data_IF_139011745797
#
_entry.id   IF_139011745797
#
_cell.length_a   1.000
_cell.length_b   1.000
_cell.length_c   1.000
_cell.angle_alpha   90.00
_cell.angle_beta   90.00
_cell.angle_gamma   90.00
#
_symmetry.space_group_name_H-M   'P 1'
#
loop_
_entity.id
_entity.type
_entity.pdbx_description
1 polymer ?
#
# COMPACT_ATOMS: atom_id res chain seq x y z
N UNK A 1 -14.49 -7.38 5.06
CA UNK A 1 -15.33 -6.15 5.21
C UNK A 1 -16.65 -7.09 6.83
N UNK A 2 -16.54 -6.06 7.45
CA UNK A 2 -17.64 -6.80 8.73
C UNK A 2 -18.93 -5.33 8.44
N UNK A 3 -20.13 -5.71 8.03
CA UNK A 3 -20.95 -4.66 8.10
C UNK A 3 -21.79 -5.36 9.65
N UNK A 4 -22.28 -3.74 9.51
CA UNK A 4 -23.00 -3.36 11.04
C UNK A 4 -24.27 -2.56 10.92
N UNK A 5 -25.01 -3.12 11.51
CA UNK A 5 -26.76 -2.58 11.00
C UNK A 5 -27.44 -2.38 12.49
N UNK A 6 -27.52 -0.84 13.01
CA UNK A 6 -27.36 -0.45 13.94
C UNK A 6 -29.07 0.33 13.81
N UNK A 7 -30.12 0.19 14.83
CA UNK A 7 -31.16 0.87 14.80
C UNK A 7 -31.35 1.96 16.52
N UNK A 8 -32.68 2.32 16.13
CA UNK A 8 -32.92 3.90 17.32
C UNK A 8 -32.54 3.01 19.21
N UNK A 9 -32.34 1.63 19.02
CA UNK A 9 -32.66 1.16 20.19
C UNK A 9 -31.51 1.03 20.75
N UNK A 10 -30.44 1.32 19.79
CA UNK A 10 -28.81 0.82 20.01
C UNK A 10 -28.06 2.00 20.68
N UNK A 11 -28.78 3.08 21.41
CA UNK A 11 -28.58 4.10 21.99
C UNK A 11 -27.49 4.22 23.25
N UNK A 12 -26.49 3.98 23.56
CA UNK A 12 -25.72 5.34 22.73
C UNK A 12 -24.73 3.77 21.97
N UNK A 13 -24.95 4.48 20.68
CA UNK A 13 -24.22 3.55 19.76
C UNK A 13 -22.36 3.82 19.75
N UNK A 14 -21.65 3.19 20.05
CA UNK A 14 -20.18 3.50 20.25
C UNK A 14 -19.74 2.40 18.98
N UNK A 15 -19.04 3.46 18.15
CA UNK A 15 -18.21 2.90 17.20
C UNK A 15 -16.73 2.74 17.18
N UNK A 16 -16.08 1.49 17.06
CA UNK A 16 -14.54 1.17 17.16
C UNK A 16 -14.51 1.13 15.62
N UNK A 17 -14.18 2.35 14.73
CA UNK A 17 -13.65 2.22 13.53
C UNK A 17 -12.34 1.21 13.99
N UNK A 18 -12.11 -0.09 13.18
CA UNK A 18 -11.23 -1.30 13.09
C UNK A 18 -10.10 -0.23 11.91
N UNK A 19 -10.69 0.67 10.94
CA UNK A 19 -9.87 1.42 10.19
C UNK A 19 -8.88 2.48 10.78
N UNK A 20 -7.90 3.11 9.39
CA UNK A 20 -7.43 4.34 9.67
C UNK A 20 -5.90 4.41 9.93
N UNK A 21 -5.13 2.76 9.48
CA UNK A 21 -3.83 2.29 8.95
C UNK A 21 -3.64 3.19 7.37
N UNK A 22 -2.64 4.16 6.90
CA UNK A 22 -2.46 4.43 5.82
C UNK A 22 -1.89 3.65 4.99
N UNK A 23 -1.22 3.70 4.06
CA UNK A 23 -0.45 2.79 3.21
C UNK A 23 0.70 2.16 3.90
N UNK A 24 1.18 0.75 4.28
CA UNK A 24 2.69 0.57 4.56
C UNK A 24 3.12 -0.48 3.98
N UNK A 25 4.06 -0.08 3.05
CA UNK A 25 4.70 -1.15 1.93
C UNK A 25 5.32 -2.64 2.78
N UNK A 26 6.05 -2.33 4.03
CA UNK A 26 6.76 -3.26 5.07
C UNK A 26 6.44 -4.30 4.65
N UNK A 27 4.72 -4.78 4.99
CA UNK A 27 4.07 -6.15 5.26
C UNK A 27 3.69 -6.81 4.36
N UNK A 28 4.07 -6.14 2.88
CA UNK A 28 4.09 -7.41 1.76
C UNK A 28 5.71 -7.73 1.61
N UNK A 29 6.63 -7.23 1.71
CA UNK A 29 7.97 -7.64 1.40
C UNK A 29 8.36 -8.39 2.63
N UNK A 30 7.66 -8.25 4.45
CA UNK A 30 7.72 -8.46 5.00
C UNK A 30 7.18 -10.48 4.71
N UNK A 31 5.75 -10.11 3.75
CA UNK A 31 5.10 -11.90 3.50
C UNK A 31 6.41 -12.28 2.76
N UNK A 32 6.72 -11.68 1.44
CA UNK A 32 7.28 -12.08 0.36
C UNK A 32 8.36 -13.21 0.74
N UNK A 33 9.28 -12.37 2.09
CA UNK A 33 10.38 -13.16 2.40
C UNK A 33 10.15 -14.59 3.48
N UNK A 34 9.41 -14.72 4.40
CA UNK A 34 8.55 -15.23 5.18
C UNK A 34 8.29 -16.76 4.67
N UNK A 35 7.47 -16.09 2.95
CA UNK A 35 7.11 -17.20 2.33
C UNK A 35 7.53 -17.60 1.38
N UNK A 36 9.03 -17.12 1.38
CA UNK A 36 9.97 -17.82 0.98
C UNK A 36 10.17 -17.58 -0.82
N UNK A 37 8.96 -16.74 -0.87
CA UNK A 37 9.13 -16.08 -2.77
C UNK A 37 10.07 -15.27 -3.18
N UNK A 38 10.07 -15.53 -4.52
CA UNK A 38 11.44 -15.28 -5.40
C UNK A 38 10.90 -14.74 -6.72
N UNK A 39 9.72 -13.51 -6.51
CA UNK A 39 9.30 -12.64 -7.85
C UNK A 39 10.52 -12.33 -8.58
N UNK A 40 10.40 -12.62 -9.94
CA UNK A 40 11.07 -11.90 -11.18
C UNK A 40 11.28 -10.18 -10.98
N UNK A 41 9.35 -9.87 -10.04
CA UNK A 41 9.65 -8.37 -9.98
C UNK A 41 8.05 -8.42 -8.97
N UNK A 42 8.30 -7.23 -8.37
CA UNK A 42 7.41 -6.75 -7.54
C UNK A 42 7.14 -5.27 -8.00
N UNK A 43 5.52 -5.66 -8.38
CA UNK A 43 4.87 -3.95 -8.97
C UNK A 43 3.79 -3.68 -8.25
N UNK A 44 4.24 -2.12 -7.66
CA UNK A 44 3.65 -1.13 -6.80
C UNK A 44 2.49 -0.39 -7.53
N UNK A 45 1.05 -0.33 -7.23
CA UNK A 45 0.29 0.27 -7.75
C UNK A 45 -0.28 1.98 -6.68
N UNK A 46 0.40 2.50 -6.70
CA UNK A 46 0.23 3.46 -5.43
C UNK A 46 0.04 5.04 -5.72
N UNK A 47 -0.25 5.62 -5.00
CA UNK A 47 0.04 6.94 -5.27
C UNK A 47 1.17 7.85 -4.44
N UNK A 48 2.18 6.82 -4.32
CA UNK A 48 3.31 7.36 -3.05
C UNK A 48 2.82 8.13 -1.97
N UNK A 49 1.41 8.06 -1.56
CA UNK A 49 1.23 9.34 -0.04
C UNK A 49 2.15 8.83 0.93
N UNK A 50 2.66 7.54 1.08
CA UNK A 50 3.52 6.61 2.20
C UNK A 50 5.12 7.03 2.17
N UNK A 51 5.34 7.16 2.93
CA UNK A 51 6.96 7.46 3.67
C UNK A 51 7.38 5.66 4.15
N UNK A 52 6.78 5.38 4.25
CA UNK A 52 7.32 3.60 5.21
C UNK A 52 7.44 3.03 4.31
N UNK A 53 8.62 2.48 3.32
CA UNK A 53 9.22 1.71 2.78
C UNK A 53 10.18 0.85 3.19
N UNK A 54 10.02 -0.39 3.19
CA UNK A 54 11.07 -1.47 3.72
C UNK A 54 12.48 -0.93 3.10
N UNK A 55 13.17 -2.43 3.60
CA UNK A 55 14.49 -2.05 2.78
C UNK A 55 14.66 -2.46 1.04
N UNK A 56 15.68 -2.18 0.65
CA UNK A 56 15.20 -2.61 -0.94
C UNK A 56 15.79 -3.90 -1.08
N UNK A 57 14.49 -4.99 -1.72
CA UNK A 57 14.54 -6.00 -1.78
C UNK A 57 15.51 -6.32 -2.89
N UNK A 58 16.08 -7.80 -2.87
CA UNK A 58 17.27 -8.35 -4.26
C UNK A 58 16.02 -8.18 -5.73
N UNK A 59 15.42 -8.10 -5.43
CA UNK A 59 14.24 -8.37 -6.58
C UNK A 59 13.76 -7.34 -7.24
N UNK A 60 13.92 -7.04 -8.66
CA UNK A 60 13.41 -5.62 -9.18
C UNK A 60 12.18 -5.23 -8.72
N UNK A 61 11.91 -3.50 -8.36
CA UNK A 61 10.88 -3.24 -7.91
C UNK A 61 10.36 -2.24 -8.94
N UNK A 62 9.10 -1.88 -9.63
CA UNK A 62 8.26 -1.23 -10.48
C UNK A 62 7.41 -0.29 -9.52
N UNK A 63 7.47 0.94 -9.26
CA UNK A 63 6.07 1.52 -9.27
C UNK A 63 5.28 2.38 -9.84
N UNK A 64 4.38 2.08 -10.12
CA UNK A 64 3.25 2.17 -11.17
C UNK A 64 2.72 3.58 -10.28
N UNK A 65 3.01 4.98 -10.59
CA UNK A 65 2.51 6.27 -9.67
C UNK A 65 1.13 6.87 -10.56
N UNK A 66 0.38 7.00 -9.59
CA UNK A 66 -1.17 7.70 -9.98
C UNK A 66 -0.93 8.81 -9.81
N UNK A 67 -0.02 9.97 -9.25
CA UNK A 67 0.18 11.42 -8.19
C UNK A 67 0.98 11.43 -9.57
N UNK A 68 0.76 13.16 -9.99
CA UNK A 68 1.41 13.94 -10.87
C UNK A 68 3.17 14.30 -10.34
N UNK A 69 2.92 14.41 -8.70
CA UNK A 69 3.92 15.14 -8.10
C UNK A 69 4.54 14.50 -6.76
N UNK A 70 4.29 13.02 -6.51
CA UNK A 70 4.58 12.24 -6.21
C UNK A 70 6.30 12.29 -5.80
N UNK A 71 6.73 12.24 -4.50
CA UNK A 71 8.06 12.37 -4.09
C UNK A 71 8.66 10.59 -4.42
N UNK A 72 9.60 10.34 -5.50
CA UNK A 72 9.99 9.49 -5.99
C UNK A 72 10.44 8.10 -4.20
N UNK A 73 10.33 7.14 -4.33
CA UNK A 73 10.61 6.19 -3.79
C UNK A 73 12.48 5.70 -4.06
N UNK A 74 12.65 5.18 -2.41
CA UNK A 74 14.04 5.10 -2.22
C UNK A 74 15.22 4.19 -3.34
N UNK A 75 14.35 3.53 -3.90
CA UNK A 75 14.63 2.34 -4.65
C UNK A 75 13.41 2.07 -5.91
N UNK A 76 13.83 1.32 -6.44
CA UNK A 76 13.46 0.69 -7.53
C UNK A 76 12.94 1.83 -8.82
N UNK A 77 12.49 1.41 -9.99
CA UNK A 77 12.02 2.31 -11.19
C UNK A 77 10.94 2.88 -10.82
N UNK A 78 10.13 3.97 -11.09
CA UNK A 78 9.19 4.43 -11.42
C UNK A 78 8.34 4.94 -12.80
N UNK A 79 7.11 4.38 -12.75
CA UNK A 79 6.35 4.86 -14.07
C UNK A 79 5.28 5.68 -13.72
N UNK A 80 4.83 6.78 -14.30
CA UNK A 80 3.68 7.50 -14.02
C UNK A 80 2.37 7.27 -15.16
N UNK A 81 1.73 6.92 -14.50
CA UNK A 81 0.02 6.87 -15.58
C UNK A 81 -0.62 8.21 -15.78
N UNK A 82 -0.64 8.21 -17.15
CA UNK A 82 -1.05 9.67 -17.82
C UNK A 82 0.27 9.89 -18.46
N UNK A 83 1.35 10.38 -18.24
CA UNK A 83 2.23 10.27 -18.65
C UNK A 83 2.14 9.62 -20.50
N UNK A 84 1.86 10.30 -21.47
CA UNK A 84 2.43 10.10 -22.65
C UNK A 84 3.72 10.21 -23.18
N UNK A 85 4.13 8.84 -23.44
CA UNK A 85 5.72 8.78 -23.57
C UNK A 85 5.95 9.42 -24.72
#
# INVERSE_FOLDING_TARGET
>A
HKTLTLTRMDMPVRLEPVGGGGTDYRPVCRHIEESGLRPACLVWFTDLECSRYPEAPAYPVLWVCSAPNAQPPPFGQVIHLGAEA
#
